data_IF_015270692883
#
_entry.id   IF_015270692883
#
_cell.length_a   1.000
_cell.length_b   1.000
_cell.length_c   1.000
_cell.angle_alpha   90.00
_cell.angle_beta   90.00
_cell.angle_gamma   90.00
#
_symmetry.space_group_name_H-M   'P 1'
#
loop_
_entity.id
_entity.type
_entity.pdbx_description
1 polymer ?
#
# COMPACT_ATOMS: atom_id res chain seq x y z
N UNK A 1 -11.69 -61.35 19.85
CA UNK A 1 -11.02 -59.50 20.25
C UNK A 1 -11.00 -59.09 18.83
N UNK A 2 -10.40 -57.82 18.85
CA UNK A 2 -10.88 -56.90 18.09
C UNK A 2 -11.86 -56.39 17.56
N UNK A 3 -11.95 -55.19 19.40
CA UNK A 3 -11.57 -53.69 19.22
C UNK A 3 -12.02 -53.25 18.20
N UNK A 4 -13.04 -52.03 18.81
CA UNK A 4 -14.08 -51.60 17.72
C UNK A 4 -13.31 -49.83 18.16
N UNK A 5 -12.42 -49.32 17.18
CA UNK A 5 -12.03 -48.22 16.93
C UNK A 5 -12.59 -47.06 17.08
N UNK A 6 -13.53 -46.48 17.74
CA UNK A 6 -14.24 -45.00 17.53
C UNK A 6 -13.34 -43.90 17.27
N UNK A 7 -12.81 -44.02 16.51
CA UNK A 7 -11.71 -42.51 16.68
C UNK A 7 -12.68 -41.52 16.25
N UNK A 8 -13.57 -41.07 17.30
CA UNK A 8 -14.24 -39.59 17.19
C UNK A 8 -12.88 -38.51 17.30
N UNK A 9 -12.62 -38.21 15.99
CA UNK A 9 -11.66 -36.48 16.27
C UNK A 9 -12.58 -35.29 16.28
N UNK A 10 -12.17 -35.19 17.48
CA UNK A 10 -12.72 -34.19 17.34
C UNK A 10 -12.57 -32.66 16.72
N UNK A 11 -13.31 -32.39 15.89
CA UNK A 11 -13.12 -31.04 15.12
C UNK A 11 -12.73 -29.84 16.40
N UNK A 12 -11.65 -28.98 16.07
CA UNK A 12 -11.69 -27.71 16.98
C UNK A 12 -11.56 -27.14 15.79
N UNK A 13 -13.04 -26.95 15.39
CA UNK A 13 -13.15 -25.44 14.81
C UNK A 13 -12.21 -24.21 15.40
N UNK A 14 -11.47 -23.89 15.44
CA UNK A 14 -10.87 -22.62 16.75
C UNK A 14 -11.76 -21.34 15.42
N UNK A 15 -12.93 -21.01 15.44
CA UNK A 15 -13.16 -19.54 14.78
C UNK A 15 -12.90 -18.64 15.84
N UNK A 16 -12.07 -18.45 14.99
CA UNK A 16 -11.58 -16.60 14.59
C UNK A 16 -12.81 -15.80 14.59
N UNK A 17 -13.87 -15.36 15.18
CA UNK A 17 -14.71 -14.76 14.83
C UNK A 17 -14.28 -13.43 16.31
N UNK A 18 -13.08 -12.96 16.19
CA UNK A 18 -13.20 -11.73 16.48
C UNK A 18 -13.27 -10.44 15.83
N UNK A 19 -14.50 -9.84 15.53
CA UNK A 19 -14.90 -8.66 15.01
C UNK A 19 -13.42 -7.34 15.02
N UNK A 20 -12.94 -7.66 13.89
CA UNK A 20 -11.34 -6.38 13.69
C UNK A 20 -11.97 -5.26 13.18
N UNK A 21 -11.51 -4.41 13.76
CA UNK A 21 -12.26 -3.03 13.04
C UNK A 21 -10.96 -2.33 12.54
N UNK A 22 -11.48 -2.18 11.12
CA UNK A 22 -10.44 -1.04 10.29
C UNK A 22 -10.41 0.13 10.43
N UNK A 23 -9.31 0.79 10.53
CA UNK A 23 -8.77 2.15 10.46
C UNK A 23 -8.72 2.83 9.36
N UNK A 24 -9.75 3.47 9.04
CA UNK A 24 -9.64 4.39 7.86
C UNK A 24 -9.05 5.81 8.39
N UNK A 25 -8.28 5.68 6.72
CA UNK A 25 -7.30 6.84 7.05
C UNK A 25 -7.83 7.82 5.84
N UNK A 26 -7.22 8.77 5.94
CA UNK A 26 -7.38 10.09 4.74
C UNK A 26 -6.36 10.75 5.31
N UNK A 27 -6.61 12.35 4.65
CA UNK A 27 -5.13 13.36 4.41
C UNK A 27 -5.14 13.95 5.68
N UNK A 28 -3.42 14.08 5.96
CA UNK A 28 -2.80 14.50 7.00
C UNK A 28 -1.76 15.45 6.68
N UNK A 29 -1.45 15.88 7.65
CA UNK A 29 0.08 16.59 7.56
C UNK A 29 1.25 15.41 7.00
N UNK A 30 2.07 15.88 6.52
CA UNK A 30 3.64 14.65 6.31
C UNK A 30 4.23 15.02 7.59
N UNK A 31 4.38 14.12 8.05
CA UNK A 31 5.90 14.19 9.24
C UNK A 31 6.79 14.10 8.59
N UNK A 32 7.74 14.91 8.99
CA UNK A 32 9.51 14.80 8.61
C UNK A 32 10.02 13.47 8.59
N UNK A 33 9.88 13.11 9.77
CA UNK A 33 10.31 11.54 10.49
C UNK A 33 10.00 10.39 9.27
N UNK A 34 8.47 10.39 9.09
CA UNK A 34 8.05 9.49 8.06
C UNK A 34 9.03 9.96 6.70
N UNK A 35 9.18 11.04 6.29
CA UNK A 35 9.41 11.43 4.68
C UNK A 35 11.04 10.99 4.41
N UNK A 36 11.61 11.94 5.46
CA UNK A 36 13.32 10.55 6.24
C UNK A 36 13.12 10.00 5.98
N UNK A 37 12.50 8.42 6.71
CA UNK A 37 12.79 7.15 6.47
C UNK A 37 11.94 6.38 5.14
N UNK A 38 11.50 7.15 4.39
CA UNK A 38 10.81 6.82 3.50
C UNK A 38 11.59 6.97 2.19
N UNK A 39 12.30 8.25 1.80
CA UNK A 39 13.35 8.44 1.40
C UNK A 39 14.60 8.01 1.27
N UNK A 40 14.96 7.40 2.53
CA UNK A 40 16.28 6.95 3.09
C UNK A 40 16.21 5.63 2.42
N UNK A 41 14.88 4.94 2.62
CA UNK A 41 14.62 3.34 2.02
C UNK A 41 14.72 3.87 0.67
N UNK A 42 14.01 4.31 -0.04
CA UNK A 42 13.94 4.46 -1.58
C UNK A 42 15.49 4.42 -1.90
N UNK A 43 16.22 5.48 -1.32
CA UNK A 43 17.66 5.41 -1.85
C UNK A 43 18.61 4.46 -1.65
N UNK A 44 17.86 3.35 -0.50
CA UNK A 44 18.86 2.47 -0.10
C UNK A 44 18.80 0.97 -1.22
N UNK A 45 17.83 1.19 -2.09
CA UNK A 45 17.51 0.47 -2.83
C UNK A 45 18.16 0.43 -4.29
N UNK A 46 19.20 1.81 -4.28
CA UNK A 46 19.97 1.36 -5.32
C UNK A 46 19.89 1.84 -6.40
N UNK A 47 18.32 1.84 -6.95
CA UNK A 47 17.46 2.03 -8.24
C UNK A 47 17.01 3.54 -8.42
N UNK A 48 17.44 4.59 -9.45
CA UNK A 48 17.47 5.62 -9.12
C UNK A 48 15.94 6.23 -9.80
N UNK A 49 14.99 6.19 -8.99
CA UNK A 49 13.38 6.28 -8.64
C UNK A 49 13.07 7.77 -8.87
N UNK A 50 11.93 8.39 -9.74
CA UNK A 50 11.94 9.77 -9.46
C UNK A 50 10.53 10.11 -9.08
N UNK A 51 10.31 10.88 -8.32
CA UNK A 51 9.18 10.73 -7.32
C UNK A 51 8.36 12.89 -8.19
N UNK A 52 7.07 12.63 -8.39
CA UNK A 52 6.59 14.10 -8.78
C UNK A 52 5.15 13.79 -7.08
N UNK A 53 4.87 14.86 -6.86
CA UNK A 53 3.33 14.70 -6.50
C UNK A 53 2.01 15.09 -7.43
N UNK A 54 1.15 14.22 -6.99
CA UNK A 54 0.05 14.36 -7.80
C UNK A 54 -1.40 14.82 -7.08
N UNK A 55 -1.64 15.71 -6.72
CA UNK A 55 -3.03 15.69 -5.38
C UNK A 55 -2.86 15.51 -4.42
N UNK A 56 -1.92 15.82 -3.84
CA UNK A 56 -1.04 15.04 -2.19
C UNK A 56 -0.73 13.33 -2.09
N UNK A 57 -0.55 13.04 -3.11
CA UNK A 57 0.09 11.81 -3.47
C UNK A 57 1.58 11.89 -3.82
N UNK A 58 2.44 11.44 -3.44
CA UNK A 58 3.92 11.18 -3.69
C UNK A 58 3.88 10.18 -4.50
N UNK A 59 4.07 9.72 -6.00
CA UNK A 59 4.10 9.12 -7.19
C UNK A 59 5.63 8.93 -7.27
N UNK A 60 5.95 7.29 -7.35
CA UNK A 60 7.05 6.92 -7.44
C UNK A 60 7.34 6.98 -8.64
N UNK A 61 8.12 7.03 -9.50
CA UNK A 61 8.34 6.62 -11.70
C UNK A 61 9.67 5.60 -11.35
N UNK A 62 10.04 4.62 -11.91
CA UNK A 62 10.68 3.64 -12.45
C UNK A 62 11.90 4.68 -13.24
N UNK A 63 13.01 4.08 -12.72
CA UNK A 63 14.01 4.67 -14.17
C UNK A 63 13.87 4.12 -15.39
N UNK A 64 13.64 5.09 -16.00
CA UNK A 64 13.40 4.73 -17.96
C UNK A 64 11.53 4.69 -17.74
N UNK A 65 11.59 4.90 -19.19
CA UNK A 65 10.21 3.96 -19.85
C UNK A 65 9.94 2.56 -19.73
N UNK A 66 9.43 2.09 -18.35
CA UNK A 66 9.62 0.41 -17.64
C UNK A 66 8.47 0.70 -16.77
N UNK A 67 7.58 -0.61 -16.59
CA UNK A 67 6.66 -1.03 -15.78
C UNK A 67 7.12 -0.96 -14.43
N UNK A 68 6.43 -0.82 -13.60
CA UNK A 68 6.76 -1.32 -11.68
C UNK A 68 6.78 -2.63 -11.71
N UNK A 69 7.90 -3.80 -11.17
CA UNK A 69 7.77 -5.03 -11.13
C UNK A 69 8.22 -5.37 -10.15
N UNK A 70 6.97 -5.33 -9.22
CA UNK A 70 7.52 -5.40 -7.52
C UNK A 70 7.39 -7.37 -7.05
N UNK A 71 7.92 -7.98 -8.65
CA UNK A 71 8.10 -9.58 -8.25
C UNK A 71 9.72 -9.51 -8.34
N UNK A 72 10.73 -8.62 -9.02
CA UNK A 72 11.79 -8.57 -9.83
C UNK A 72 12.60 -7.38 -9.14
N UNK A 73 13.01 -6.43 -9.93
CA UNK A 73 12.97 -5.60 -9.95
C UNK A 73 12.74 -4.40 -8.91
N UNK A 74 11.37 -3.90 -8.58
CA UNK A 74 11.28 -3.18 -7.29
C UNK A 74 9.95 -3.97 -6.66
N UNK A 75 10.93 -5.04 -6.41
CA UNK A 75 10.63 -6.05 -4.79
C UNK A 75 11.24 -4.95 -3.56
N UNK A 76 11.94 -4.01 -3.59
CA UNK A 76 12.72 -3.20 -2.70
C UNK A 76 11.69 -1.67 -2.71
N UNK A 77 11.15 -1.45 -3.65
CA UNK A 77 10.47 -0.54 -3.44
C UNK A 77 8.83 -0.44 -2.78
N UNK A 78 8.55 -1.85 -3.17
CA UNK A 78 7.09 -2.57 -2.46
C UNK A 78 7.37 -2.55 -0.61
N UNK A 79 8.68 -3.00 -0.65
CA UNK A 79 8.83 -2.82 0.94
C UNK A 79 9.23 -1.51 1.44
N UNK A 80 9.61 -0.50 0.73
CA UNK A 80 9.80 0.98 0.64
C UNK A 80 8.13 1.76 1.38
N UNK A 81 7.65 1.30 0.34
CA UNK A 81 6.25 1.92 0.21
C UNK A 81 4.92 0.84 1.32
N UNK A 82 5.46 0.04 1.75
CA UNK A 82 4.67 -1.02 3.29
C UNK A 82 5.11 -0.37 4.26
N UNK A 83 6.59 0.24 4.47
CA UNK A 83 6.67 0.77 5.61
C UNK A 83 5.74 1.67 5.91
N UNK A 84 5.54 2.87 5.00
CA UNK A 84 5.26 4.27 5.00
C UNK A 84 3.57 4.45 4.52
N UNK A 85 2.43 3.05 4.08
CA UNK A 85 1.38 3.22 3.77
C UNK A 85 -0.01 3.55 4.43
N UNK A 86 0.63 3.33 6.01
CA UNK A 86 -0.49 4.05 7.02
C UNK A 86 -0.20 5.31 7.23
N UNK A 87 1.26 6.29 7.29
CA UNK A 87 0.89 6.86 7.28
C UNK A 87 1.76 8.39 6.39
N UNK A 88 1.97 8.04 5.63
CA UNK A 88 2.12 8.73 3.76
C UNK A 88 1.41 8.48 2.53
N UNK A 89 0.64 9.21 2.28
CA UNK A 89 0.12 9.25 0.68
C UNK A 89 0.89 8.59 -0.37
N UNK A 90 1.68 7.40 -0.83
CA UNK A 90 2.10 7.14 -1.64
C UNK A 90 1.25 6.65 -2.68
N UNK A 91 1.75 6.42 -4.08
CA UNK A 91 1.40 5.56 -5.29
C UNK A 91 2.74 4.87 -5.94
N UNK A 92 3.14 4.06 -6.55
CA UNK A 92 4.00 3.77 -8.18
C UNK A 92 3.59 3.90 -9.29
N UNK A 93 4.09 4.50 -10.02
CA UNK A 93 3.67 4.32 -11.36
C UNK A 93 4.28 3.96 -12.62
N UNK A 94 3.82 3.52 -13.78
CA UNK A 94 4.52 2.85 -14.65
C UNK A 94 5.39 4.03 -15.58
N UNK A 95 6.09 3.84 -16.49
CA UNK A 95 6.10 5.28 -17.39
C UNK A 95 5.89 4.41 -18.70
N UNK A 96 5.49 3.45 -18.91
CA UNK A 96 5.18 2.71 -20.48
C UNK A 96 3.54 3.77 -21.22
N UNK A 97 3.31 4.71 -20.58
CA UNK A 97 2.13 5.31 -21.08
C UNK A 97 2.54 6.95 -20.75
N UNK A 98 2.04 7.81 -22.12
CA UNK A 98 3.28 8.78 -22.46
C UNK A 98 1.91 9.67 -21.25
N UNK A 99 2.78 10.45 -20.00
CA UNK A 99 1.99 11.29 -18.76
C UNK A 99 3.21 12.31 -19.09
N UNK A 100 2.09 13.95 -18.93
CA UNK A 100 3.22 15.01 -19.19
C UNK A 100 3.58 15.32 -17.40
N UNK A 101 3.26 14.49 -16.65
CA UNK A 101 3.39 15.13 -14.74
C UNK A 101 4.79 13.94 -14.94
N UNK A 102 5.35 13.02 -15.45
CA UNK A 102 5.76 12.35 -16.03
C UNK A 102 7.41 12.95 -15.76
N UNK A 103 7.49 14.21 -16.74
CA UNK A 103 8.62 15.33 -16.99
C UNK A 103 8.75 15.97 -16.04
N UNK A 104 7.99 16.12 -15.22
CA UNK A 104 7.74 17.52 -13.79
C UNK A 104 8.78 16.38 -12.66
N UNK A 105 9.03 14.97 -12.77
CA UNK A 105 9.80 14.43 -11.67
C UNK A 105 10.84 14.99 -11.43
N UNK A 106 11.45 14.60 -10.47
CA UNK A 106 12.77 14.68 -9.60
C UNK A 106 13.03 13.44 -9.09
N UNK A 107 14.54 13.69 -8.98
CA UNK A 107 15.41 12.03 -8.56
C UNK A 107 15.26 11.98 -6.75
N UNK A 108 14.76 10.35 -6.36
CA UNK A 108 14.85 10.76 -5.33
C UNK A 108 15.51 11.45 -4.36
N UNK A 109 17.06 10.72 -4.87
CA UNK A 109 18.23 11.51 -4.28
C UNK A 109 18.35 12.68 -4.25
N UNK A 110 17.47 13.71 -4.87
CA UNK A 110 17.88 14.88 -4.45
C UNK A 110 16.35 15.98 -3.99
N UNK A 111 15.60 14.84 -3.48
CA UNK A 111 14.58 15.17 -2.74
C UNK A 111 14.22 15.38 -1.32
N UNK A 112 14.06 16.33 -0.90
CA UNK A 112 13.79 16.48 0.68
C UNK A 112 12.69 17.09 1.31
N UNK A 113 12.41 16.65 2.73
CA UNK A 113 11.09 16.50 3.53
C UNK A 113 10.62 17.86 2.86
N UNK A 114 11.42 19.64 2.99
CA UNK A 114 10.63 20.65 2.42
C UNK A 114 10.12 20.82 1.22
N UNK A 115 10.81 20.47 0.31
CA UNK A 115 10.48 19.82 -1.20
C UNK A 115 9.41 18.89 -1.20
N UNK A 116 9.20 18.42 -0.60
CA UNK A 116 7.53 17.36 -0.65
C UNK A 116 6.77 18.10 -0.30
N UNK A 117 6.95 18.76 1.09
CA UNK A 117 6.00 19.68 1.77
C UNK A 117 5.85 20.95 0.63
N UNK A 118 6.56 21.86 0.16
CA UNK A 118 6.43 22.74 -1.02
C UNK A 118 5.61 22.30 -1.95
N UNK A 119 5.74 20.79 -2.58
CA UNK A 119 5.07 20.51 -3.80
C UNK A 119 3.73 19.38 -3.43
N UNK A 120 3.40 20.32 -1.95
CA UNK A 120 1.91 19.65 -1.56
C UNK A 120 1.88 18.23 -1.07
N UNK A 121 2.63 17.33 -1.06
CA UNK A 121 2.60 16.03 -0.19
C UNK A 121 1.98 16.04 0.96
N UNK A 122 1.22 14.76 1.06
CA UNK A 122 0.18 14.48 2.67
C UNK A 122 0.84 13.03 3.27
N UNK A 123 0.56 13.42 4.38
CA UNK A 123 0.92 12.43 5.24
C UNK A 123 -0.68 11.69 5.07
N UNK A 124 -0.93 10.65 6.05
CA UNK A 124 -1.83 10.00 6.11
C UNK A 124 -2.29 9.93 8.22
N UNK A 125 -3.94 10.30 8.30
CA UNK A 125 -4.59 10.31 9.33
C UNK A 125 -5.40 9.06 10.05
N UNK A 126 -5.59 8.79 10.60
CA UNK A 126 -6.97 8.28 11.41
C UNK A 126 -8.26 9.00 11.42
N UNK A 127 -9.38 8.58 10.47
CA UNK A 127 -10.73 9.58 10.31
C UNK A 127 -11.91 8.95 10.29
N UNK A 128 -11.36 7.65 10.79
CA UNK A 128 -12.73 6.45 11.39
C UNK A 128 -12.04 5.37 11.55
N UNK A 129 -12.92 4.33 11.84
CA UNK A 129 -13.11 3.16 11.97
C UNK A 129 -14.49 2.34 11.45
N UNK A 130 -14.30 1.40 10.59
CA UNK A 130 -15.51 0.16 10.33
C UNK A 130 -14.67 -1.10 10.92
N UNK A 131 -15.93 -1.90 10.78
CA UNK A 131 -16.00 -3.36 11.08
C UNK A 131 -15.67 -4.05 9.93
N UNK A 132 -14.13 -4.90 9.77
CA UNK A 132 -13.64 -5.62 8.73
C UNK A 132 -14.48 -6.45 7.91
N UNK A 133 -14.84 -6.58 7.10
CA UNK A 133 -15.65 -7.52 6.23
C UNK A 133 -15.29 -9.18 6.34
N UNK A 134 -16.59 -9.87 6.68
CA UNK A 134 -15.95 -11.38 7.22
C UNK A 134 -16.06 -11.86 5.71
N UNK A 135 -15.53 -13.27 5.41
CA UNK A 135 -15.61 -13.78 4.46
C UNK A 135 -17.23 -13.81 3.81
N UNK A 136 -18.11 -13.90 4.74
CA UNK A 136 -19.64 -14.26 4.30
C UNK A 136 -20.37 -12.89 3.77
N UNK A 137 -20.05 -11.46 4.34
CA UNK A 137 -20.15 -10.52 3.64
C UNK A 137 -19.42 -10.17 2.49
N UNK A 138 -18.29 -11.40 2.04
CA UNK A 138 -17.88 -10.73 0.61
C UNK A 138 -18.65 -11.81 0.07
N UNK A 139 -19.31 -12.65 0.32
CA UNK A 139 -19.92 -13.62 -0.70
C UNK A 139 -20.68 -13.45 -0.67
N UNK A 140 -21.55 -12.57 0.13
CA UNK A 140 -23.62 -12.07 -0.49
C UNK A 140 -22.98 -10.89 -1.10
N UNK A 141 -22.36 -10.42 -2.04
CA UNK A 141 -22.32 -9.14 -2.76
C UNK A 141 -21.75 -9.74 -4.52
N UNK A 142 -21.63 -10.80 -4.11
CA UNK A 142 -21.62 -11.74 -5.35
C UNK A 142 -22.26 -13.03 -6.07
N UNK A 143 -23.43 -12.62 -4.93
CA UNK A 143 -24.67 -13.18 -5.14
C UNK A 143 -25.98 -12.31 -6.09
N UNK A 144 -25.22 -11.10 -6.51
CA UNK A 144 -26.49 -10.41 -6.66
C UNK A 144 -26.53 -10.06 -7.88
N UNK A 145 -26.02 -10.86 -8.73
CA UNK A 145 -26.48 -10.94 -10.54
C UNK A 145 -27.51 -11.31 -11.01
N UNK A 146 -28.45 -11.48 -10.38
CA UNK A 146 -29.54 -11.86 -11.27
C UNK A 146 -30.63 -11.03 -12.09
N UNK A 147 -30.30 -11.07 -13.24
CA UNK A 147 -31.58 -11.37 -14.16
C UNK A 147 -32.64 -10.26 -14.04
N UNK A 148 -32.73 -9.01 -14.48
CA UNK A 148 -33.98 -8.50 -15.35
C UNK A 148 -33.49 -8.28 -16.78
#
# INVERSE_FOLDING_TARGET
>A
MRIQHCLSLIAALVQFTAAANITILGPGDLHQDVADSFLFCLNATGIYYRLYIDTGITIVLPPNNRGIDTGEDDEFLLQCMMMACDTMSIAAEGMNEDNADHMNSVYASLVTYDWLVEQGARGLRAIGTRPALTLEDIAGRDGGGNEE
#
